data_IF_476449175728
#
_entry.id   IF_476449175728
#
_cell.length_a   1.000
_cell.length_b   1.000
_cell.length_c   1.000
_cell.angle_alpha   90.00
_cell.angle_beta   90.00
_cell.angle_gamma   90.00
#
_symmetry.space_group_name_H-M   'P 1'
#
loop_
_entity.id
_entity.type
_entity.pdbx_description
1 polymer ?
#
# COMPACT_ATOMS: atom_id res chain seq x y z
N UNK A 1 -24.34 -23.82 -4.48
CA UNK A 1 -23.79 -22.74 -4.82
C UNK A 1 -23.41 -21.87 -4.06
N UNK A 2 -22.59 -21.85 -2.99
CA UNK A 2 -21.58 -20.60 -2.03
C UNK A 2 -20.79 -19.35 -2.97
N UNK A 3 -21.75 -18.58 -2.79
CA UNK A 3 -21.53 -16.96 -2.86
C UNK A 3 -20.98 -16.55 -1.82
N UNK A 4 -19.86 -15.30 -2.01
CA UNK A 4 -19.70 -14.58 -0.75
C UNK A 4 -19.49 -12.89 -1.47
N UNK A 5 -19.73 -12.24 -0.87
CA UNK A 5 -20.22 -10.67 -1.08
C UNK A 5 -19.39 -10.09 -0.28
N UNK A 6 -18.36 -9.44 -0.39
CA UNK A 6 -17.80 -8.33 0.70
C UNK A 6 -18.36 -6.62 0.47
N UNK A 7 -18.82 -6.27 1.59
CA UNK A 7 -18.65 -4.71 1.73
C UNK A 7 -17.82 -3.94 2.54
N UNK A 8 -17.53 -2.63 2.01
CA UNK A 8 -16.38 -1.92 2.77
C UNK A 8 -17.60 -0.63 3.19
N UNK A 9 -17.54 -0.34 4.82
CA UNK A 9 -17.77 1.07 4.93
C UNK A 9 -16.98 1.69 5.22
N UNK A 10 -17.30 3.43 4.93
CA UNK A 10 -16.47 4.39 5.10
C UNK A 10 -16.54 4.58 6.59
N UNK A 11 -15.44 4.42 7.67
CA UNK A 11 -15.87 4.70 8.89
C UNK A 11 -15.79 6.20 9.23
N UNK A 12 -17.01 6.93 9.26
CA UNK A 12 -17.26 8.29 9.39
C UNK A 12 -17.42 8.76 10.64
N UNK A 13 -18.09 10.23 10.80
CA UNK A 13 -18.71 10.06 11.96
C UNK A 13 -20.23 9.53 12.20
N UNK A 14 -21.20 9.47 11.39
CA UNK A 14 -22.20 8.70 11.59
C UNK A 14 -22.30 7.67 11.91
N UNK A 15 -20.98 6.75 10.94
CA UNK A 15 -20.82 5.61 11.38
C UNK A 15 -20.70 5.14 12.93
N UNK A 16 -19.22 6.00 13.37
CA UNK A 16 -19.10 5.64 14.64
C UNK A 16 -20.07 6.14 15.52
N UNK A 17 -21.03 6.76 15.24
CA UNK A 17 -22.13 7.12 16.49
C UNK A 17 -23.29 5.65 16.53
N UNK A 18 -23.13 5.27 14.97
CA UNK A 18 -23.68 4.06 15.18
C UNK A 18 -23.73 2.77 15.46
N UNK A 19 -21.96 2.22 15.10
CA UNK A 19 -21.52 1.31 15.35
C UNK A 19 -20.12 1.95 16.51
N UNK A 20 -20.98 1.62 17.76
CA UNK A 20 -20.32 2.21 19.34
C UNK A 20 -19.00 1.55 19.27
N UNK A 21 -18.96 0.15 19.01
CA UNK A 21 -17.65 -1.11 19.32
C UNK A 21 -16.74 -0.82 18.60
N UNK A 22 -16.46 0.33 17.45
CA UNK A 22 -15.42 0.80 16.42
C UNK A 22 -14.79 2.09 17.79
N UNK A 23 -15.25 2.08 19.07
CA UNK A 23 -14.33 2.99 19.78
C UNK A 23 -13.45 2.25 20.76
N UNK A 24 -13.80 0.73 20.82
CA UNK A 24 -13.18 -0.61 21.89
C UNK A 24 -11.86 -0.65 21.60
N UNK A 25 -10.68 0.00 22.10
CA UNK A 25 -9.67 -0.42 22.17
C UNK A 25 -9.18 -1.39 21.81
N UNK A 26 -9.71 -2.54 22.16
CA UNK A 26 -9.15 -4.25 22.24
C UNK A 26 -9.49 -4.45 21.00
N UNK A 27 -10.06 -3.57 19.61
CA UNK A 27 -10.76 -4.15 18.59
C UNK A 27 -9.35 -4.16 17.79
N UNK A 28 -8.80 -5.30 17.17
CA UNK A 28 -7.94 -5.26 15.86
C UNK A 28 -8.20 -4.79 15.33
N UNK A 29 -7.13 -3.68 14.81
CA UNK A 29 -6.87 -2.83 13.79
C UNK A 29 -5.86 -3.72 13.02
N UNK A 30 -5.63 -3.83 11.97
CA UNK A 30 -4.99 -4.35 10.29
C UNK A 30 -4.84 -3.06 9.64
N UNK A 31 -3.30 -3.09 9.24
CA UNK A 31 -2.90 -2.29 8.20
C UNK A 31 -3.18 -3.55 6.80
N UNK A 32 -3.81 -3.14 5.67
CA UNK A 32 -3.92 -4.31 4.86
C UNK A 32 -3.78 -3.18 3.23
N UNK A 33 -3.91 -4.08 2.24
CA UNK A 33 -3.43 -3.34 1.18
C UNK A 33 -4.01 -4.21 0.15
N UNK A 34 -4.72 -3.51 -1.39
CA UNK A 34 -5.18 -4.15 -2.28
C UNK A 34 -4.31 -5.65 -2.83
N UNK A 35 -3.30 -5.71 -3.48
CA UNK A 35 -2.46 -6.85 -3.40
C UNK A 35 -1.07 -7.00 -2.78
N UNK A 36 -0.45 -8.14 -2.97
CA UNK A 36 0.96 -8.35 -2.25
C UNK A 36 1.58 -7.72 -3.25
N UNK A 37 1.68 -7.99 -4.55
CA UNK A 37 2.82 -7.22 -5.49
C UNK A 37 2.61 -5.79 -5.44
N UNK A 38 1.80 -5.59 -4.92
CA UNK A 38 1.81 -3.71 -4.45
C UNK A 38 1.60 -2.87 -3.36
N UNK A 39 1.82 -4.12 -2.35
CA UNK A 39 1.76 -4.28 -1.02
C UNK A 39 2.76 -3.29 -0.35
N UNK A 40 2.88 -1.77 0.22
CA UNK A 40 4.18 -1.19 0.70
C UNK A 40 4.25 -1.80 1.93
N UNK A 41 3.43 -2.45 3.02
CA UNK A 41 3.78 -2.74 4.38
C UNK A 41 5.05 -3.43 4.33
N UNK A 42 5.72 -3.25 4.97
CA UNK A 42 7.05 -3.63 4.82
C UNK A 42 7.18 -5.05 5.80
N UNK A 43 6.24 -4.92 7.14
CA UNK A 43 5.89 -6.29 8.09
C UNK A 43 4.78 -7.07 8.11
N UNK A 44 4.77 -6.99 6.76
CA UNK A 44 3.57 -7.36 6.53
C UNK A 44 3.23 -9.51 6.62
N UNK A 45 3.03 -9.66 7.77
CA UNK A 45 3.19 -11.54 8.18
C UNK A 45 1.83 -12.73 7.36
N UNK A 46 1.17 -11.89 6.58
CA UNK A 46 0.10 -12.14 6.03
C UNK A 46 0.54 -11.96 4.39
N UNK A 47 1.80 -12.03 4.12
CA UNK A 47 2.30 -11.73 2.70
C UNK A 47 2.19 -12.56 2.24
N UNK A 48 1.74 -13.54 1.20
CA UNK A 48 1.62 -14.34 0.45
C UNK A 48 2.91 -14.21 -1.08
N UNK A 49 3.16 -12.64 -1.17
CA UNK A 49 4.02 -12.54 -2.84
C UNK A 49 4.57 -11.71 -1.98
N UNK A 50 5.87 -11.38 -3.12
CA UNK A 50 6.67 -10.30 -2.78
C UNK A 50 6.45 -8.84 -3.40
N UNK A 51 6.59 -7.94 -3.06
CA UNK A 51 6.42 -6.90 -3.82
C UNK A 51 6.65 -5.85 -4.89
N UNK A 52 6.86 -6.91 -5.77
CA UNK A 52 7.28 -6.56 -6.94
C UNK A 52 6.94 -5.50 -7.91
N UNK A 53 6.02 -5.20 -8.10
CA UNK A 53 5.50 -3.62 -8.48
C UNK A 53 6.32 -2.73 -7.71
N UNK A 54 6.54 -2.34 -6.69
CA UNK A 54 7.24 -1.64 -5.73
C UNK A 54 8.71 -1.43 -6.09
N UNK A 55 9.62 -3.22 -6.56
CA UNK A 55 10.89 -2.96 -6.81
C UNK A 55 11.02 -2.92 -8.23
N UNK A 56 9.90 -2.99 -8.96
CA UNK A 56 9.98 -2.36 -10.37
C UNK A 56 10.24 -0.76 -10.46
N UNK A 57 9.36 -0.21 -9.96
CA UNK A 57 9.77 1.15 -9.66
C UNK A 57 10.46 2.06 -9.13
N UNK A 58 11.08 0.83 -7.64
CA UNK A 58 12.83 1.36 -7.62
C UNK A 58 14.00 1.70 -8.76
N UNK A 59 13.60 0.08 -9.53
CA UNK A 59 14.24 0.02 -10.54
C UNK A 59 14.36 1.39 -11.52
N UNK A 60 13.11 1.58 -11.62
CA UNK A 60 13.10 2.55 -12.93
C UNK A 60 13.64 4.16 -11.89
N UNK A 61 13.13 4.62 -10.91
CA UNK A 61 13.59 5.39 -10.03
C UNK A 61 14.87 6.11 -10.25
N UNK A 62 15.95 4.57 -9.99
CA UNK A 62 17.46 4.96 -9.97
C UNK A 62 17.60 4.73 -11.56
N UNK A 63 16.93 4.43 -12.30
CA UNK A 63 17.70 4.89 -13.98
C UNK A 63 17.12 5.80 -14.19
N UNK A 64 16.37 6.70 -13.91
CA UNK A 64 15.65 7.90 -13.97
C UNK A 64 16.80 9.05 -13.65
N UNK A 65 17.06 8.73 -12.03
CA UNK A 65 17.75 9.88 -11.27
C UNK A 65 19.68 9.39 -11.95
N UNK A 66 20.03 8.02 -12.45
CA UNK A 66 21.24 7.80 -13.27
C UNK A 66 21.63 9.08 -14.35
N UNK A 67 20.64 9.09 -15.46
CA UNK A 67 20.22 9.49 -16.80
C UNK A 67 20.07 11.29 -16.67
N UNK A 68 19.61 11.69 -15.12
CA UNK A 68 19.65 12.62 -15.11
C UNK A 68 20.90 13.42 -14.87
N UNK A 69 21.78 12.64 -13.80
CA UNK A 69 22.81 13.10 -13.22
C UNK A 69 23.94 13.21 -15.24
N UNK A 70 23.96 12.10 -15.80
CA UNK A 70 24.60 12.05 -16.83
C UNK A 70 24.10 13.26 -18.10
N UNK A 71 22.82 13.67 -17.79
CA UNK A 71 22.30 14.71 -18.63
C UNK A 71 23.26 16.17 -18.45
N UNK A 72 22.89 16.54 -16.86
CA UNK A 72 23.87 17.33 -16.53
C UNK A 72 25.27 17.21 -16.66
N UNK A 73 26.13 16.29 -16.25
CA UNK A 73 27.51 15.68 -16.59
C UNK A 73 28.08 16.38 -18.33
N UNK A 74 26.82 16.15 -19.44
CA UNK A 74 26.87 16.07 -20.72
C UNK A 74 26.73 17.55 -20.58
N UNK A 75 25.82 18.54 -20.11
CA UNK A 75 25.75 19.82 -20.63
C UNK A 75 26.92 20.77 -20.09
N UNK A 76 27.64 20.44 -19.02
CA UNK A 76 28.76 21.19 -18.52
C UNK A 76 30.14 21.14 -19.14
N UNK A 77 30.18 20.17 -20.14
CA UNK A 77 31.29 19.87 -20.97
C UNK A 77 31.07 20.80 -22.17
#
# INVERSE_FOLDING_TARGET
NSTSVTIGLLVNDKLRQLFRFLADPKLPIKDVHTTCERCGISDCEARAAPPSVLHHNRVKEQIKETLEVLEKEVRVR
#
